data_IF_694323285258
#
_entry.id   IF_694323285258
#
_cell.length_a   1.000
_cell.length_b   1.000
_cell.length_c   1.000
_cell.angle_alpha   90.00
_cell.angle_beta   90.00
_cell.angle_gamma   90.00
#
_symmetry.space_group_name_H-M   'P 1'
#
loop_
_entity.id
_entity.type
_entity.pdbx_description
1 polymer ?
#
# COMPACT_ATOMS: atom_id res chain seq x y z
N UNK A 1 45.68 -8.46 10.35
CA UNK A 1 44.43 -9.11 11.55
C UNK A 1 44.17 -8.32 12.06
N UNK A 2 43.08 -8.22 12.49
CA UNK A 2 41.88 -7.31 13.00
C UNK A 2 42.48 -7.27 15.30
N UNK A 3 43.35 -5.79 15.54
CA UNK A 3 44.13 -5.78 16.38
C UNK A 3 43.31 -4.71 16.89
N UNK A 4 41.96 -3.90 16.53
CA UNK A 4 41.43 -2.85 17.38
C UNK A 4 40.21 -2.68 17.22
N UNK A 5 39.03 -2.18 18.04
CA UNK A 5 37.63 -2.22 17.67
C UNK A 5 37.44 -1.27 16.30
N UNK A 6 38.53 -0.88 15.68
CA UNK A 6 37.89 0.30 14.68
C UNK A 6 38.47 -0.51 13.70
N UNK A 7 39.22 -1.74 13.37
CA UNK A 7 39.59 -2.56 12.63
C UNK A 7 38.03 -3.96 12.81
N UNK A 8 37.84 -4.27 13.83
CA UNK A 8 36.98 -5.51 13.59
C UNK A 8 35.73 -4.65 13.23
N UNK A 9 34.99 -3.20 13.55
CA UNK A 9 33.89 -2.48 13.27
C UNK A 9 34.04 -2.50 11.77
N UNK A 10 35.10 -1.74 10.77
CA UNK A 10 35.55 -1.62 9.41
C UNK A 10 35.42 -3.38 9.01
N UNK A 11 36.19 -4.41 9.66
CA UNK A 11 36.57 -5.70 8.51
C UNK A 11 34.39 -6.28 8.81
N UNK A 12 33.78 -6.11 9.82
CA UNK A 12 32.35 -6.45 9.66
C UNK A 12 31.46 -5.77 8.53
N UNK A 13 31.54 -4.55 8.66
CA UNK A 13 31.19 -4.01 7.34
C UNK A 13 32.00 -4.58 6.00
N UNK A 14 33.08 -4.34 5.59
CA UNK A 14 33.39 -4.95 4.04
C UNK A 14 32.72 -6.59 4.18
N UNK A 15 33.03 -7.04 5.25
CA UNK A 15 31.78 -8.96 5.04
C UNK A 15 30.61 -8.71 4.61
N UNK A 16 29.85 -7.68 5.64
CA UNK A 16 28.48 -7.60 5.45
C UNK A 16 27.59 -6.84 4.16
N UNK A 17 28.78 -6.00 3.69
CA UNK A 17 27.95 -5.42 2.36
C UNK A 17 28.97 -6.19 1.48
N UNK A 18 29.66 -7.36 1.77
CA UNK A 18 30.81 -8.16 0.42
C UNK A 18 31.11 -7.28 -0.32
N UNK A 19 31.78 -6.40 0.10
CA UNK A 19 32.59 -5.74 -0.91
C UNK A 19 34.23 -6.31 -0.39
N UNK A 20 34.84 -7.07 0.27
CA UNK A 20 35.98 -8.22 0.10
C UNK A 20 37.31 -7.47 -0.18
N UNK A 21 37.67 -6.16 0.36
CA UNK A 21 39.14 -5.90 -0.03
C UNK A 21 40.25 -6.72 0.46
N UNK A 22 39.94 -7.52 1.87
CA UNK A 22 41.28 -8.76 1.84
C UNK A 22 41.92 -8.18 2.27
N UNK A 23 42.06 -6.71 3.42
CA UNK A 23 43.28 -6.03 3.58
C UNK A 23 43.57 -6.64 5.12
N UNK A 24 42.16 -6.88 5.75
CA UNK A 24 42.22 -7.51 7.34
C UNK A 24 40.95 -8.67 7.24
N UNK A 25 41.88 -9.69 7.82
CA UNK A 25 41.26 -11.03 7.59
C UNK A 25 41.38 -11.52 9.19
N UNK A 26 41.10 -12.44 9.49
CA UNK A 26 40.76 -12.91 10.60
C UNK A 26 41.62 -14.11 10.53
N UNK A 27 42.52 -14.41 11.83
CA UNK A 27 43.76 -15.46 11.56
C UNK A 27 43.27 -16.72 11.65
N UNK A 28 42.18 -17.01 12.91
CA UNK A 28 41.50 -17.91 13.55
C UNK A 28 40.83 -18.68 12.85
N UNK A 29 40.27 -20.05 13.25
CA UNK A 29 39.30 -20.65 12.09
C UNK A 29 38.01 -20.57 12.72
N UNK A 30 37.50 -20.31 14.13
CA UNK A 30 35.95 -19.53 14.07
C UNK A 30 35.87 -17.70 14.00
N UNK A 31 36.61 -17.11 14.04
CA UNK A 31 36.28 -15.65 13.22
C UNK A 31 35.91 -16.07 11.78
N UNK A 32 36.63 -17.07 11.18
CA UNK A 32 36.32 -17.20 9.71
C UNK A 32 34.68 -17.46 9.14
N UNK A 33 34.30 -18.65 10.31
CA UNK A 33 32.88 -18.87 10.15
C UNK A 33 32.22 -18.10 10.50
N UNK A 34 31.98 -16.89 11.59
CA UNK A 34 31.61 -15.57 11.70
C UNK A 34 31.62 -15.11 10.55
N UNK A 35 32.66 -14.87 9.98
CA UNK A 35 32.78 -14.21 8.89
C UNK A 35 31.99 -14.44 7.51
N UNK A 36 31.24 -15.88 7.75
CA UNK A 36 30.86 -16.34 6.45
C UNK A 36 29.22 -16.42 6.95
N UNK A 37 28.87 -16.32 8.23
CA UNK A 37 27.59 -16.10 8.68
C UNK A 37 26.67 -14.52 8.32
N UNK A 38 28.31 -13.58 9.02
CA UNK A 38 27.87 -12.26 8.60
C UNK A 38 27.76 -12.05 7.49
N UNK A 39 28.75 -12.11 6.22
CA UNK A 39 27.98 -12.04 5.03
C UNK A 39 26.84 -12.78 4.41
N UNK A 40 26.43 -13.60 4.83
CA UNK A 40 25.44 -14.85 4.35
C UNK A 40 24.33 -13.94 4.75
N UNK A 41 24.35 -13.65 5.74
CA UNK A 41 23.14 -12.38 6.69
C UNK A 41 22.93 -10.81 5.68
N UNK A 42 24.06 -10.20 5.55
CA UNK A 42 23.82 -9.34 4.56
C UNK A 42 23.45 -9.21 3.02
N UNK A 43 23.99 -10.59 2.32
CA UNK A 43 23.80 -10.68 0.89
C UNK A 43 21.57 -11.12 1.85
N UNK A 44 21.07 -11.63 2.53
CA UNK A 44 19.62 -11.99 2.98
C UNK A 44 19.17 -10.86 3.10
N UNK A 45 20.07 -10.14 3.94
CA UNK A 45 19.38 -8.62 4.18
C UNK A 45 19.15 -7.95 2.85
N UNK A 46 20.03 -7.60 1.85
CA UNK A 46 20.14 -7.04 0.81
C UNK A 46 18.91 -7.60 -0.34
N UNK A 47 18.58 -8.78 -0.44
CA UNK A 47 17.99 -9.54 -0.94
C UNK A 47 16.02 -9.33 -0.52
N UNK A 48 15.93 -9.49 0.75
CA UNK A 48 14.79 -8.58 1.50
C UNK A 48 14.54 -7.54 0.97
N UNK A 49 15.04 -6.45 1.20
CA UNK A 49 15.42 -5.03 0.52
C UNK A 49 14.76 -5.00 -0.60
N UNK A 50 15.49 -5.38 -1.47
CA UNK A 50 15.54 -5.39 -2.93
C UNK A 50 14.09 -6.48 -3.32
N UNK A 51 13.83 -7.25 -2.69
CA UNK A 51 12.54 -7.79 -3.11
C UNK A 51 11.16 -7.19 -2.48
N UNK A 52 11.24 -6.61 -0.95
CA UNK A 52 10.06 -6.33 -0.37
C UNK A 52 10.09 -4.60 -0.69
N UNK A 53 10.87 -3.78 -0.84
CA UNK A 53 10.44 -1.87 -1.06
C UNK A 53 10.20 -1.86 -2.23
N UNK A 54 10.09 -2.53 -3.70
CA UNK A 54 9.63 -2.40 -4.94
C UNK A 54 8.05 -2.78 -4.59
N UNK A 55 7.86 -4.03 -4.24
CA UNK A 55 6.52 -4.82 -3.54
C UNK A 55 5.43 -3.82 -3.07
N UNK A 56 5.97 -3.45 -1.70
CA UNK A 56 5.54 -2.46 -1.29
C UNK A 56 5.23 -1.14 -1.77
N UNK A 57 6.02 -0.36 -2.69
CA UNK A 57 5.87 0.95 -3.55
C UNK A 57 4.67 0.35 -4.48
N UNK A 58 4.92 -0.72 -5.64
CA UNK A 58 3.55 -0.77 -5.84
C UNK A 58 2.29 -0.96 -5.33
N UNK A 59 2.01 -1.86 -4.04
CA UNK A 59 0.87 -1.54 -3.81
C UNK A 59 0.52 -0.17 -3.12
N UNK A 60 1.45 0.35 -2.91
CA UNK A 60 1.68 1.94 -2.45
C UNK A 60 0.52 2.91 -3.71
N UNK A 61 1.62 2.59 -4.78
CA UNK A 61 1.29 3.00 -6.12
C UNK A 61 0.01 3.04 -6.58
N UNK A 62 -0.64 1.54 -6.37
CA UNK A 62 -2.43 1.18 -6.56
C UNK A 62 -3.00 1.86 -6.49
N UNK A 63 -2.86 1.74 -4.73
CA UNK A 63 -3.95 2.70 -3.93
C UNK A 63 -4.06 4.14 -4.81
N UNK A 64 -2.48 4.83 -4.59
CA UNK A 64 -3.04 6.57 -5.15
C UNK A 64 -3.11 6.21 -6.42
N UNK A 65 -3.45 5.69 -7.49
CA UNK A 65 -3.49 5.78 -8.64
C UNK A 65 -4.95 6.06 -8.52
N UNK A 66 -5.88 5.54 -8.01
CA UNK A 66 -7.77 5.01 -7.93
C UNK A 66 -8.10 6.49 -7.35
N UNK A 67 -7.24 7.09 -6.21
CA UNK A 67 -7.53 8.74 -5.95
C UNK A 67 -7.14 9.71 -6.82
N UNK A 68 -6.37 9.35 -7.68
CA UNK A 68 -6.11 10.51 -8.73
C UNK A 68 -7.32 10.53 -9.58
N UNK A 69 -7.72 9.41 -10.16
CA UNK A 69 -8.46 9.08 -10.98
C UNK A 69 -10.16 9.88 -10.52
N UNK A 70 -10.01 9.72 -8.89
CA UNK A 70 -11.16 10.18 -8.47
C UNK A 70 -11.20 11.83 -8.64
N UNK A 71 -10.49 12.10 -8.10
CA UNK A 71 -10.27 13.96 -8.63
C UNK A 71 -9.97 14.56 -9.88
N UNK A 72 -9.49 14.11 -11.03
CA UNK A 72 -9.59 14.25 -11.99
C UNK A 72 -11.03 14.69 -13.02
N UNK A 73 -11.92 14.56 -11.92
CA UNK A 73 -13.04 15.30 -12.51
C UNK A 73 -13.93 16.02 -12.29
N UNK A 74 -13.50 17.05 -11.58
CA UNK A 74 -14.05 17.87 -10.47
C UNK A 74 -13.12 19.47 -10.03
N UNK A 75 -13.55 20.23 -10.23
CA UNK A 75 -12.61 21.66 -9.79
C UNK A 75 -13.21 22.07 -8.40
N UNK A 76 -14.63 21.48 -8.00
CA UNK A 76 -14.53 21.67 -6.94
C UNK A 76 -14.91 20.37 -5.59
N UNK A 77 -15.20 20.45 -4.63
CA UNK A 77 -15.44 19.95 -3.29
C UNK A 77 -15.86 18.58 -3.92
N UNK A 78 -15.44 17.50 -4.16
CA UNK A 78 -17.06 16.00 -4.84
C UNK A 78 -17.14 15.87 -3.54
N UNK A 79 -18.32 16.21 -3.54
CA UNK A 79 -19.60 15.58 -3.09
C UNK A 79 -20.27 14.45 -3.38
N UNK A 80 -20.54 12.99 -2.04
CA UNK A 80 -21.61 12.46 -2.80
C UNK A 80 -22.45 12.33 -4.03
N UNK A 81 -23.23 13.46 -3.85
CA UNK A 81 -24.02 14.08 -4.98
C UNK A 81 -23.51 14.45 -6.03
N UNK A 82 -22.89 15.65 -5.88
CA UNK A 82 -21.77 15.96 -7.36
C UNK A 82 -21.29 14.71 -8.14
N UNK A 83 -20.65 13.92 -7.34
CA UNK A 83 -19.83 12.46 -7.67
C UNK A 83 -20.71 11.50 -8.71
N UNK A 84 -21.80 11.38 -7.99
CA UNK A 84 -23.40 10.90 -8.66
C UNK A 84 -23.89 11.72 -10.03
N UNK A 85 -24.06 12.61 -10.11
CA UNK A 85 -24.53 13.27 -11.16
C UNK A 85 -23.01 13.35 -12.81
N UNK A 86 -22.29 14.07 -11.70
CA UNK A 86 -20.83 13.87 -13.15
C UNK A 86 -20.37 12.26 -13.69
N UNK A 87 -21.14 11.39 -12.98
CA UNK A 87 -20.66 10.02 -13.66
C UNK A 87 -22.23 9.31 -13.92
N UNK A 88 -23.30 9.65 -13.84
CA UNK A 88 -24.42 9.47 -14.85
C UNK A 88 -25.43 11.12 -14.91
N UNK A 89 -24.43 11.89 -15.64
CA UNK A 89 -25.14 12.90 -16.71
C UNK A 89 -26.29 12.88 -17.22
N UNK A 90 -26.72 11.72 -17.60
CA UNK A 90 -28.02 11.05 -18.46
C UNK A 90 -29.08 10.61 -17.48
N UNK A 91 -28.23 10.64 -16.01
CA UNK A 91 -29.32 9.48 -15.28
C UNK A 91 -29.32 8.21 -15.56
N UNK A 92 -28.40 7.63 -16.64
CA UNK A 92 -28.51 6.22 -16.51
C UNK A 92 -27.44 5.85 -15.37
N UNK A 93 -28.40 4.65 -14.72
CA UNK A 93 -27.75 4.05 -13.63
C UNK A 93 -26.62 3.01 -13.85
N UNK A 94 -27.12 2.32 -15.22
CA UNK A 94 -26.11 1.77 -15.98
C UNK A 94 -24.81 2.21 -15.53
N UNK A 95 -24.47 3.27 -15.74
CA UNK A 95 -22.72 3.82 -15.84
C UNK A 95 -22.35 3.73 -14.34
N UNK A 96 -22.99 4.16 -13.10
CA UNK A 96 -22.56 3.97 -12.30
C UNK A 96 -22.39 2.64 -11.84
N UNK A 97 -22.86 1.38 -12.31
CA UNK A 97 -22.75 -0.13 -11.70
C UNK A 97 -21.25 -0.38 -12.78
N UNK A 98 -20.70 -0.15 -13.33
CA UNK A 98 -19.00 -0.32 -13.94
C UNK A 98 -18.11 1.59 -12.59
N UNK A 99 -18.71 2.13 -12.72
CA UNK A 99 -17.88 2.88 -11.30
C UNK A 99 -18.04 1.95 -10.02
N UNK A 100 -18.81 1.66 -9.53
CA UNK A 100 -18.90 0.91 -8.70
C UNK A 100 -18.19 -0.47 -8.35
N UNK A 101 -17.77 -1.13 -9.19
CA UNK A 101 -17.23 -2.44 -9.44
C UNK A 101 -15.69 -1.89 -9.44
N UNK A 102 -15.58 -0.47 -10.51
CA UNK A 102 -13.83 -0.41 -10.33
C UNK A 102 -13.68 -0.29 -8.56
N UNK A 103 -14.50 0.88 -8.18
CA UNK A 103 -14.35 0.96 -6.94
C UNK A 103 -13.98 -0.65 -5.72
N UNK A 104 -15.48 -1.57 -5.80
CA UNK A 104 -15.38 -2.33 -5.34
C UNK A 104 -13.68 -3.36 -5.20
N UNK A 105 -13.48 -3.21 -6.57
CA UNK A 105 -11.97 -4.20 -6.81
C UNK A 105 -10.92 -3.55 -6.20
N UNK A 106 -11.08 -2.11 -6.60
CA UNK A 106 -9.90 -1.71 -5.63
C UNK A 106 -9.65 -1.16 -4.08
N UNK A 107 -11.00 -1.82 -3.59
CA UNK A 107 -11.54 -2.31 -1.66
C UNK A 107 -10.85 -3.27 -1.41
N UNK A 108 -10.76 -4.13 -2.49
CA UNK A 108 -10.45 -5.09 -2.28
C UNK A 108 -8.56 -5.56 -2.08
N UNK A 109 -8.46 -4.96 -3.09
CA UNK A 109 -6.51 -5.00 -3.64
C UNK A 109 -6.12 -4.08 -2.05
N UNK A 110 -7.04 -3.23 -1.37
CA UNK A 110 -6.14 -2.39 -0.35
C UNK A 110 -6.62 -3.29 0.86
N UNK A 111 -7.56 -4.04 0.88
CA UNK A 111 -7.85 -5.02 2.13
C UNK A 111 -6.70 -5.91 2.31
N UNK A 112 -6.65 -6.49 1.07
CA UNK A 112 -4.58 -7.09 1.07
C UNK A 112 -4.14 -6.68 1.12
N UNK A 113 -3.55 -5.75 0.40
CA UNK A 113 -2.05 -5.12 0.33
C UNK A 113 -2.05 -4.70 1.70
N UNK A 114 -3.02 -4.14 2.84
CA UNK A 114 -2.83 -3.59 3.90
C UNK A 114 -2.85 -5.19 5.08
N UNK A 115 -3.26 -6.15 4.62
CA UNK A 115 -2.93 -7.49 5.21
C UNK A 115 -1.59 -7.95 5.33
N UNK A 116 -0.88 -7.82 4.16
CA UNK A 116 0.15 -8.04 3.80
C UNK A 116 1.38 -6.91 4.50
N UNK A 117 0.89 -5.60 3.98
CA UNK A 117 1.93 -4.72 4.11
C UNK A 117 1.51 -4.08 5.30
N UNK A 118 1.07 -4.08 6.31
CA UNK A 118 0.57 -3.23 7.80
C UNK A 118 1.13 -1.99 7.43
N UNK A 119 2.26 -1.89 7.16
CA UNK A 119 3.10 -0.41 7.27
C UNK A 119 2.17 0.42 5.96
N UNK A 120 1.77 0.20 5.32
CA UNK A 120 0.80 0.82 4.04
C UNK A 120 -0.47 1.55 4.90
N UNK A 121 -0.89 1.29 6.02
CA UNK A 121 -1.42 2.15 6.24
C UNK A 121 -1.02 3.70 7.57
N UNK A 122 0.31 3.64 7.13
CA UNK A 122 0.71 4.58 8.21
C UNK A 122 1.21 5.33 6.83
N UNK A 123 1.27 5.04 5.50
CA UNK A 123 1.59 6.20 4.54
C UNK A 123 0.30 6.76 4.09
N UNK A 124 0.94 8.28 4.08
CA UNK A 124 -0.22 9.37 3.47
C UNK A 124 -0.01 9.50 2.04
N UNK A 125 -1.90 9.70 1.48
CA UNK A 125 -1.84 9.40 0.40
C UNK A 125 -0.73 11.12 -0.25
N UNK A 126 -0.35 11.11 -1.33
CA UNK A 126 0.57 12.02 -1.97
C UNK A 126 -0.42 13.58 -2.21
N UNK A 127 -1.59 13.36 -2.53
CA UNK A 127 -2.66 14.40 -2.74
C UNK A 127 -3.09 14.73 -1.42
N UNK A 128 -2.29 16.82 -1.31
CA UNK A 128 -3.36 17.45 0.09
C UNK A 128 -4.61 17.33 0.11
N UNK A 129 -5.03 16.71 1.79
CA UNK A 129 -6.54 16.54 1.76
C UNK A 129 -7.50 15.20 1.13
N UNK A 130 -6.38 14.58 0.11
CA UNK A 130 -7.09 13.24 -0.27
C UNK A 130 -6.25 12.07 0.83
N UNK A 131 -7.06 11.86 1.50
CA UNK A 131 -6.71 9.89 2.62
C UNK A 131 -7.75 9.09 1.66
N UNK A 132 -7.63 8.32 1.66
CA UNK A 132 -7.62 6.74 1.29
C UNK A 132 -8.70 6.40 1.77
N UNK A 133 -8.89 6.72 3.27
CA UNK A 133 -10.16 6.55 3.91
C UNK A 133 -11.48 7.26 3.59
N UNK A 134 -11.12 9.25 3.51
CA UNK A 134 -11.79 9.99 2.74
C UNK A 134 -12.61 9.62 1.62
N UNK A 135 -11.79 9.25 0.57
CA UNK A 135 -12.75 8.55 -0.64
C UNK A 135 -13.38 7.40 0.09
N UNK A 136 -12.52 6.60 0.09
CA UNK A 136 -13.59 5.62 0.44
C UNK A 136 -14.96 5.68 0.96
N UNK A 137 -15.21 7.10 2.39
CA UNK A 137 -15.98 7.06 2.99
C UNK A 137 -16.94 8.22 2.06
N UNK A 138 -16.51 8.85 0.88
CA UNK A 138 -17.22 9.94 0.14
C UNK A 138 -18.22 9.22 -1.35
N UNK A 139 -17.32 7.71 -1.68
CA UNK A 139 -17.71 6.55 -2.75
C UNK A 139 -18.56 5.62 -1.84
N UNK A 140 -18.49 5.48 -0.62
CA UNK A 140 -19.34 4.47 0.35
C UNK A 140 -21.00 5.42 0.69
N UNK A 141 -20.92 6.54 0.77
CA UNK A 141 -21.94 7.89 0.46
C UNK A 141 -22.76 7.96 -0.40
N UNK A 142 -21.81 8.17 -1.75
CA UNK A 142 -22.19 8.00 -2.97
C UNK A 142 -23.24 6.57 -3.55
N UNK A 143 -22.74 5.61 -2.97
CA UNK A 143 -23.46 4.10 -3.43
C UNK A 143 -24.75 4.24 -2.89
N UNK A 144 -25.01 4.79 -1.55
CA UNK A 144 -25.82 5.22 -0.59
C UNK A 144 -26.84 5.55 -1.02
N UNK A 145 -26.26 7.10 -1.07
CA UNK A 145 -27.01 8.19 -2.24
C UNK A 145 -27.85 7.39 -3.62
N UNK A 146 -27.22 6.29 -4.44
CA UNK A 146 -27.28 6.28 -5.31
C UNK A 146 -28.65 4.62 -5.17
N UNK A 147 -28.84 4.13 -4.14
CA UNK A 147 -29.45 3.09 -3.67
C UNK A 147 -30.92 3.54 -3.08
N UNK A 148 -30.82 4.72 -2.68
CA UNK A 148 -32.12 5.57 -1.68
C UNK A 148 -32.61 6.45 -2.82
N UNK A 149 -32.33 6.31 -3.91
CA UNK A 149 -32.51 7.89 -5.05
C UNK A 149 -33.39 6.67 -6.01
N UNK A 150 -32.38 5.35 -6.44
CA UNK A 150 -32.97 4.57 -7.94
C UNK A 150 -33.32 3.05 -6.87
N UNK A 151 -33.59 2.81 -5.89
CA UNK A 151 -33.88 1.79 -5.57
C UNK A 151 -33.02 1.13 -5.63
N UNK A 152 -33.27 -0.91 -5.18
CA UNK A 152 -31.94 -1.40 -5.19
C UNK A 152 -31.68 -2.12 -6.21
N UNK A 153 -32.52 -1.54 -7.89
CA UNK A 153 -31.95 -1.63 -9.53
C UNK A 153 -30.16 -2.79 -9.32
N UNK A 154 -29.36 -1.60 -8.82
CA UNK A 154 -27.69 -1.92 -8.87
C UNK A 154 -28.10 -2.53 -7.85
N UNK A 155 -27.19 -3.97 -8.41
CA UNK A 155 -26.10 -4.63 -7.09
C UNK A 155 -24.67 -4.35 -6.96
N UNK A 156 -24.07 -3.56 -7.97
CA UNK A 156 -22.58 -2.75 -7.75
C UNK A 156 -22.42 -2.23 -6.78
N UNK A 157 -23.45 -0.97 -6.28
CA UNK A 157 -23.45 -0.54 -5.17
C UNK A 157 -23.42 -0.73 -3.52
N UNK A 158 -24.40 -1.80 -3.41
CA UNK A 158 -24.56 -3.34 -2.44
C UNK A 158 -23.14 -3.84 -2.13
N UNK A 159 -22.53 -4.59 -2.88
CA UNK A 159 -21.64 -4.81 -2.67
C UNK A 159 -20.10 -4.03 -2.20
N UNK A 160 -19.70 -3.38 -2.84
CA UNK A 160 -18.85 -1.97 -2.72
C UNK A 160 -19.46 -1.73 -1.39
N UNK A 161 -20.09 -1.49 -1.04
CA UNK A 161 -21.08 -0.72 0.65
C UNK A 161 -20.46 -2.38 1.65
N UNK A 162 -20.43 -3.46 1.44
CA UNK A 162 -20.63 -4.70 2.06
C UNK A 162 -19.45 -4.89 2.44
N UNK A 163 -18.26 -4.48 1.26
CA UNK A 163 -16.80 -4.29 0.69
C UNK A 163 -16.15 -3.21 2.10
N UNK A 164 -16.69 -2.13 2.04
CA UNK A 164 -15.83 -1.11 2.84
C UNK A 164 -16.32 -1.39 4.07
N UNK A 165 -17.07 -1.79 4.52
CA UNK A 165 -17.71 -2.12 6.58
C UNK A 165 -16.69 -3.30 6.88
N UNK A 166 -16.51 -3.91 5.95
CA UNK A 166 -15.27 -5.47 6.30
C UNK A 166 -13.85 -4.41 6.58
N UNK A 167 -13.49 -3.09 5.40
CA UNK A 167 -12.32 -2.46 5.84
C UNK A 167 -12.36 -1.89 7.13
N UNK A 168 -13.76 -1.61 7.98
CA UNK A 168 -14.00 -0.87 8.52
C UNK A 168 -13.68 -1.64 9.88
N UNK A 169 -14.32 -2.90 9.85
CA UNK A 169 -14.16 -3.38 10.87
C UNK A 169 -12.64 -3.93 11.09
N UNK A 170 -12.08 -4.37 10.32
CA UNK A 170 -10.18 -5.30 10.27
C UNK A 170 -9.56 -3.66 10.61
N UNK A 171 -10.10 -2.82 10.29
CA UNK A 171 -9.39 -1.20 10.99
C UNK A 171 -9.40 -1.40 12.74
N UNK A 172 -10.74 -1.37 13.13
CA UNK A 172 -10.93 -1.28 14.90
C UNK A 172 -9.99 -2.80 15.36
N UNK A 173 -9.90 -3.63 14.50
CA UNK A 173 -8.97 -5.23 15.26
C UNK A 173 -7.59 -4.98 15.39
N UNK A 174 -6.83 -3.82 14.89
CA UNK A 174 -5.40 -3.18 14.70
C UNK A 174 -4.86 -2.14 15.42
N UNK A 175 -5.71 -1.79 16.22
CA UNK A 175 -5.47 -0.50 17.50
C UNK A 175 -6.02 -1.14 19.05
#
# INVERSE_FOLDING_TARGET
>A
GVTTLGDAFYYSGVVYFTVGFGEVVPAEMIPRFGALFEAFSGVLTTALVIGYLPALYGAYSERERMLMLLDAGTEERITPTNLVIARAPDGDIRSLDGFFQEWEHWIAGVVETHGTFPMLALFRSKAPGQHWVTALGLVSDAALHSMIVHGSEGRAPYWMLRRSMLVSARSKTMT
#
